data_IF_277426484380
#
_entry.id   IF_277426484380
#
_cell.length_a   1.000
_cell.length_b   1.000
_cell.length_c   1.000
_cell.angle_alpha   90.00
_cell.angle_beta   90.00
_cell.angle_gamma   90.00
#
_symmetry.space_group_name_H-M   'P 1'
#
loop_
_entity.id
_entity.type
_entity.pdbx_description
1 polymer ?
#
# COMPACT_ATOMS: atom_id res chain seq x y z
N UNK A 1 2.59 -1.69 15.98
CA UNK A 1 2.82 -0.51 14.62
C UNK A 1 2.66 -2.04 13.26
N UNK A 2 1.73 -1.35 12.78
CA UNK A 2 0.74 -2.05 11.54
C UNK A 2 2.36 -1.67 10.47
N UNK A 3 2.04 -2.97 9.54
CA UNK A 3 2.93 -3.42 8.89
C UNK A 3 2.24 -3.07 7.17
N UNK A 4 2.44 -2.13 6.70
CA UNK A 4 2.06 -2.17 5.13
C UNK A 4 2.86 -2.35 4.13
N UNK A 5 2.59 -3.40 3.23
CA UNK A 5 3.65 -3.69 2.13
C UNK A 5 2.89 -3.61 0.99
N UNK A 6 3.44 -3.16 -0.24
CA UNK A 6 3.24 -3.27 -1.29
C UNK A 6 4.10 -4.75 -2.08
N UNK A 7 3.89 -5.31 -2.72
CA UNK A 7 5.17 -7.03 -3.21
C UNK A 7 4.93 -6.62 -4.55
N UNK A 8 5.86 -6.01 -5.21
CA UNK A 8 6.32 -5.91 -6.81
C UNK A 8 6.90 -7.97 -7.28
N UNK A 9 6.75 -7.81 -8.10
CA UNK A 9 7.43 -9.30 -8.87
C UNK A 9 8.37 -9.17 -8.89
N UNK A 10 9.07 -8.24 -8.31
CA UNK A 10 11.06 -8.09 -8.69
C UNK A 10 11.42 -7.60 -7.48
N UNK A 11 12.94 -8.60 -6.63
CA UNK A 11 13.30 -8.27 -5.73
C UNK A 11 13.57 -6.54 -4.72
N UNK A 12 13.28 -6.24 -5.23
CA UNK A 12 12.85 -4.39 -4.77
C UNK A 12 12.79 -4.05 -3.34
N UNK A 13 12.33 -4.27 -1.90
CA UNK A 13 11.46 -3.85 -1.63
C UNK A 13 11.38 -2.34 -0.80
N UNK A 14 12.44 -1.64 -1.75
CA UNK A 14 11.95 -0.14 -1.55
C UNK A 14 11.36 0.85 -2.55
N UNK A 15 10.54 0.58 -3.59
CA UNK A 15 10.00 0.91 -4.57
C UNK A 15 8.73 2.13 -4.12
N UNK A 16 8.08 1.49 -3.05
CA UNK A 16 6.74 2.08 -2.43
C UNK A 16 7.27 2.46 -1.01
N UNK A 17 6.54 3.74 -0.59
CA UNK A 17 7.11 4.38 0.45
C UNK A 17 5.48 5.22 0.99
N UNK A 18 5.64 4.33 2.18
CA UNK A 18 4.20 4.63 2.66
C UNK A 18 4.85 5.99 3.57
N UNK A 19 3.92 6.89 3.16
CA UNK A 19 4.04 8.48 3.99
C UNK A 19 2.85 8.79 4.87
N UNK A 20 3.38 9.26 5.97
CA UNK A 20 2.46 10.01 6.82
C UNK A 20 0.81 8.85 7.91
N UNK A 21 2.03 7.84 8.00
CA UNK A 21 1.34 6.76 8.70
C UNK A 21 1.66 6.91 10.19
N UNK A 22 0.40 7.75 10.79
CA UNK A 22 0.18 7.73 12.35
C UNK A 22 0.31 6.62 13.23
N UNK A 23 0.73 6.28 14.29
CA UNK A 23 0.93 5.24 15.11
C UNK A 23 -0.54 4.49 15.92
N UNK A 24 -1.47 4.52 15.63
CA UNK A 24 -2.52 4.16 15.90
C UNK A 24 -3.72 4.44 15.14
N UNK A 25 -4.44 3.82 15.16
CA UNK A 25 -6.00 4.36 13.71
C UNK A 25 -7.40 3.90 14.97
N UNK A 26 -8.43 4.43 15.16
CA UNK A 26 -9.52 3.96 16.03
C UNK A 26 -9.94 3.20 15.40
N UNK A 27 -10.92 2.14 16.12
CA UNK A 27 -10.89 0.82 16.00
C UNK A 27 -12.49 1.23 14.81
N UNK A 28 -12.74 0.28 13.86
CA UNK A 28 -13.63 0.22 13.18
C UNK A 28 -14.08 1.85 12.17
N UNK A 29 -13.10 2.56 12.05
CA UNK A 29 -13.27 3.56 11.23
C UNK A 29 -12.16 3.29 10.10
N UNK A 30 -12.70 4.21 9.25
CA UNK A 30 -11.75 3.78 7.93
C UNK A 30 -10.56 4.07 7.99
N UNK A 31 -9.66 3.74 7.36
CA UNK A 31 -8.26 4.26 7.47
C UNK A 31 -7.81 4.19 6.28
N UNK A 32 -7.35 5.56 5.64
CA UNK A 32 -6.71 5.52 3.95
C UNK A 32 -4.72 5.71 4.84
N UNK A 33 -4.24 4.89 3.44
CA UNK A 33 -2.77 4.53 4.02
C UNK A 33 -2.08 5.46 2.52
N UNK A 34 -1.39 6.97 2.42
CA UNK A 34 -1.02 7.60 1.75
C UNK A 34 0.68 6.51 1.47
N UNK A 35 0.55 6.45 0.27
CA UNK A 35 1.92 6.05 -0.43
C UNK A 35 2.54 6.64 -1.72
N UNK A 36 4.21 6.90 -1.73
CA UNK A 36 4.85 7.26 -2.76
C UNK A 36 5.50 6.45 -4.12
N UNK A 37 5.48 6.19 -5.11
CA UNK A 37 5.87 4.98 -5.89
C UNK A 37 7.10 5.91 -6.38
N UNK A 38 8.62 4.74 -6.23
CA UNK A 38 9.75 5.60 -7.31
C UNK A 38 9.23 5.71 -8.34
N UNK A 39 9.77 6.58 -9.36
CA UNK A 39 9.84 6.44 -10.78
C UNK A 39 10.43 5.33 -11.53
N UNK A 40 10.74 4.30 -10.63
CA UNK A 40 11.55 3.01 -11.45
C UNK A 40 10.55 2.28 -11.18
N UNK A 41 9.40 2.49 -10.55
CA UNK A 41 8.31 1.20 -10.23
C UNK A 41 6.96 1.35 -11.37
N UNK A 42 7.42 -0.02 -11.88
CA UNK A 42 6.47 -0.47 -13.12
C UNK A 42 5.19 -1.02 -12.44
N UNK A 43 3.82 -0.40 -12.21
CA UNK A 43 2.76 -0.62 -11.73
C UNK A 43 2.22 -1.47 -12.31
N UNK A 44 1.23 -3.03 -11.76
CA UNK A 44 0.80 -3.81 -12.04
C UNK A 44 -0.93 -3.57 -11.92
N UNK A 45 -1.63 -3.89 -12.96
CA UNK A 45 -3.19 -4.04 -12.53
C UNK A 45 -3.45 -4.97 -11.47
N UNK A 46 -2.74 -6.07 -10.61
CA UNK A 46 -2.79 -6.84 -9.88
C UNK A 46 -2.45 -7.01 -8.75
N UNK A 47 -1.57 -5.84 -8.60
CA UNK A 47 -0.51 -4.56 -7.20
C UNK A 47 -1.90 -4.54 -6.44
N UNK A 48 -2.11 -4.36 -5.08
CA UNK A 48 -2.40 -4.40 -4.06
C UNK A 48 -1.75 -3.99 -2.60
N UNK A 49 -2.15 -3.42 -1.93
CA UNK A 49 -2.24 -3.13 -0.68
C UNK A 49 -2.57 -3.77 0.51
N UNK A 50 -1.46 -4.23 1.25
CA UNK A 50 -2.53 -5.35 2.12
C UNK A 50 -1.84 -4.67 3.99
N UNK A 51 -3.11 -4.84 5.07
CA UNK A 51 -2.50 -5.02 6.20
C UNK A 51 -2.13 -6.01 6.61
N UNK A 52 -1.06 -6.16 7.49
CA UNK A 52 -0.27 -7.36 7.85
C UNK A 52 -0.41 -7.10 9.44
N UNK A 53 -0.45 -8.22 10.18
CA UNK A 53 -0.33 -8.19 11.90
C UNK A 53 1.56 -8.48 11.76
N UNK A 54 1.70 -7.44 12.86
CA UNK A 54 3.41 -8.00 12.67
C UNK A 54 4.13 -9.40 12.99
N UNK A 55 5.02 -9.88 12.66
CA UNK A 55 5.63 -11.02 12.40
C UNK A 55 5.18 -11.83 11.37
N UNK A 56 3.95 -11.36 10.16
CA UNK A 56 4.34 -12.02 8.64
C UNK A 56 5.18 -12.82 8.25
N UNK A 57 4.91 -13.81 7.35
CA UNK A 57 6.07 -15.06 6.98
C UNK A 57 5.56 -14.75 5.32
N UNK A 58 4.33 -14.71 5.08
CA UNK A 58 4.18 -14.29 3.95
C UNK A 58 2.85 -13.93 3.37
N UNK A 59 2.87 -13.19 2.11
CA UNK A 59 1.87 -12.39 1.35
C UNK A 59 0.14 -12.90 1.67
N UNK A 60 0.40 -14.12 2.08
CA UNK A 60 -1.48 -14.44 2.53
C UNK A 60 -1.35 -14.50 4.22
N UNK A 61 -0.73 -14.07 4.55
CA UNK A 61 -0.97 -13.83 5.92
C UNK A 61 -1.58 -12.44 6.28
N UNK A 62 -2.27 -12.04 4.85
CA UNK A 62 -2.66 -10.21 5.04
C UNK A 62 -3.60 -10.18 6.24
N UNK A 63 -3.74 -9.43 6.91
CA UNK A 63 -5.43 -9.62 7.90
C UNK A 63 -6.52 -9.03 6.83
N UNK A 64 -6.62 -7.65 6.39
CA UNK A 64 -7.18 -7.63 5.02
C UNK A 64 -6.15 -6.81 3.50
N UNK A 65 -7.47 -6.31 2.76
CA UNK A 65 -6.17 -5.77 1.38
C UNK A 65 -7.29 -4.96 0.46
N UNK A 66 -6.44 -4.57 -0.44
CA UNK A 66 -7.02 -3.18 -1.33
C UNK A 66 -6.53 -3.21 -2.69
N UNK A 67 -7.02 -3.32 -4.03
CA UNK A 67 -6.53 -3.61 -5.32
C UNK A 67 -6.51 -2.20 -5.03
N UNK A 68 -5.26 -1.97 -5.91
CA UNK A 68 -4.74 -0.64 -5.98
C UNK A 68 -5.21 -0.45 -7.95
N UNK A 69 -5.65 0.88 -8.02
CA UNK A 69 -6.55 1.70 -9.12
C UNK A 69 -5.32 1.92 -9.97
N UNK A 70 -5.55 1.28 -11.23
CA UNK A 70 -4.89 1.42 -12.18
C UNK A 70 -4.16 2.93 -13.02
N UNK A 71 -3.01 2.79 -12.90
CA UNK A 71 -2.45 4.64 -12.83
C UNK A 71 -2.96 4.72 -14.48
N UNK A 72 -4.17 5.55 -14.19
CA UNK A 72 -4.72 6.25 -15.80
C UNK A 72 -3.96 7.21 -16.10
N UNK A 73 -2.79 7.67 -16.79
CA UNK A 73 -1.96 8.38 -17.39
C UNK A 73 -1.65 9.26 -16.07
N UNK A 74 0.02 9.08 -15.61
CA UNK A 74 0.68 10.32 -15.27
C UNK A 74 2.38 10.30 -16.30
N UNK A 75 2.06 10.73 -17.24
CA UNK A 75 3.20 11.08 -18.07
C UNK A 75 3.42 12.33 -17.52
N UNK A 76 4.67 12.06 -16.60
CA UNK A 76 5.87 13.02 -15.68
C UNK A 76 6.24 12.00 -15.00
N UNK A 77 7.30 12.43 -15.03
CA UNK A 77 8.70 12.41 -14.01
C UNK A 77 8.40 12.32 -12.19
N UNK A 78 6.94 12.75 -11.97
CA UNK A 78 6.45 13.28 -10.52
C UNK A 78 6.58 11.86 -9.55
N UNK A 79 7.36 11.90 -8.24
CA UNK A 79 6.75 11.06 -7.04
C UNK A 79 5.42 11.56 -7.03
N UNK A 80 4.41 10.50 -7.33
CA UNK A 80 2.82 10.94 -7.34
C UNK A 80 2.61 10.30 -5.81
N UNK A 81 1.85 11.09 -5.16
CA UNK A 81 1.45 10.39 -3.68
C UNK A 81 0.12 9.45 -4.17
N UNK A 82 -0.11 8.32 -3.29
CA UNK A 82 -1.42 7.90 -3.95
C UNK A 82 -1.76 7.37 -2.38
N UNK A 83 -3.33 6.91 -2.39
CA UNK A 83 -3.79 6.65 -1.25
C UNK A 83 -4.35 5.01 -1.36
N UNK A 84 -4.46 4.33 -0.40
CA UNK A 84 -5.34 3.03 -0.31
C UNK A 84 -6.22 2.89 1.07
N UNK A 85 -7.83 3.03 0.23
CA UNK A 85 -8.92 3.73 1.27
C UNK A 85 -9.26 1.78 1.56
N UNK A 86 -8.89 2.02 2.96
CA UNK A 86 -9.86 0.18 3.97
C UNK A 86 -10.98 1.24 4.55
N UNK A 87 -11.77 0.23 4.72
CA UNK A 87 -13.36 0.36 4.79
C UNK A 87 -12.92 -0.14 6.74
N UNK A 88 -13.60 0.74 7.31
CA UNK A 88 -13.89 -0.04 8.66
C UNK A 88 -14.62 -0.66 8.83
N UNK A 89 -14.38 -1.64 9.67
CA UNK A 89 -15.02 -3.28 9.65
C UNK A 89 -15.77 -2.83 11.18
N UNK A 90 -17.36 -2.84 11.14
CA UNK A 90 -18.10 -3.16 12.23
C UNK A 90 -18.20 -4.29 12.59
#
# INVERSE_FOLDING_TARGET
MKSFRVIPYQNTFSQVVFVDIPQSYLPSTHVTCSYTLNAAFQPNPRDWVGIFKVGWTTTKDYHTFVWVEPCIDVVGEQTVTRQAFFKGFS
#
